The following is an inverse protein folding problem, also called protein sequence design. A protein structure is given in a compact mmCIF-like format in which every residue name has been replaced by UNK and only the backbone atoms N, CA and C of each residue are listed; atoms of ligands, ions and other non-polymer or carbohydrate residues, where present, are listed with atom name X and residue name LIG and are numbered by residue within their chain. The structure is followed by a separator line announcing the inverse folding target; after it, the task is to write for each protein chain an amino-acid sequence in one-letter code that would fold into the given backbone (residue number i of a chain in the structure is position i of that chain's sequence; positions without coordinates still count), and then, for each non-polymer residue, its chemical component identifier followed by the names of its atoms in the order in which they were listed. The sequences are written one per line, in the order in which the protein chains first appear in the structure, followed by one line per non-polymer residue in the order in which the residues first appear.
data_IF_428321239945
#
_entry.id   IF_428321239945
#
_cell.length_a   1.000
_cell.length_b   1.000
_cell.length_c   1.000
_cell.angle_alpha   90.00
_cell.angle_beta   90.00
_cell.angle_gamma   90.00
#
_symmetry.space_group_name_H-M   'P 1'
#
loop_
_entity.id
_entity.type
_entity.pdbx_description
1 polymer ?
#
# COMPACT_ATOMS: atom_id res chain seq x y z
N UNK A 1 12.36 -7.89 0.03
CA UNK A 1 12.02 -6.42 0.04
C UNK A 1 11.28 -5.83 -0.53
N UNK A 2 11.01 -4.50 -1.37
CA UNK A 2 9.70 -4.06 -1.98
C UNK A 2 9.87 -4.19 -3.63
N UNK A 3 9.48 -4.60 -4.33
CA UNK A 3 9.59 -4.07 -5.78
C UNK A 3 9.12 -2.85 -6.00
N UNK A 4 10.56 -2.13 -6.77
CA UNK A 4 10.41 -0.71 -6.99
C UNK A 4 10.61 -0.40 -8.22
N UNK A 5 9.55 0.02 -9.12
CA UNK A 5 9.54 0.33 -10.07
C UNK A 5 9.22 1.99 -10.61
N UNK A 6 9.07 2.76 -10.13
CA UNK A 6 8.85 4.05 -10.11
C UNK A 6 9.15 4.62 -8.89
N UNK A 7 10.08 6.33 -8.83
CA UNK A 7 10.05 6.99 -7.76
C UNK A 7 8.84 7.73 -7.15
N UNK A 8 7.57 8.00 -7.89
CA UNK A 8 6.12 8.51 -7.92
C UNK A 8 5.37 7.21 -7.29
N UNK A 9 4.98 6.98 -6.09
CA UNK A 9 4.23 5.97 -5.61
C UNK A 9 4.32 4.61 -6.06
N UNK A 10 6.06 4.89 -5.42
CA UNK A 10 6.41 3.75 -5.28
C UNK A 10 5.65 2.23 -4.78
N UNK A 11 4.58 2.39 -4.11
CA UNK A 11 3.75 1.39 -3.44
C UNK A 11 2.70 1.07 -4.34
N UNK A 12 2.56 1.28 -5.34
CA UNK A 12 1.12 1.19 -6.52
C UNK A 12 1.48 -0.10 -7.26
N UNK A 13 2.66 -0.42 -7.76
CA UNK A 13 3.27 -1.31 -8.77
C UNK A 13 3.06 -2.56 -7.17
N UNK A 14 4.29 -2.53 -6.59
CA UNK A 14 4.31 -3.46 -5.67
C UNK A 14 2.76 -4.40 -5.28
N UNK A 15 2.25 -3.65 -4.51
CA UNK A 15 0.44 -3.96 -4.05
C UNK A 15 -0.45 -4.54 -4.86
N UNK A 16 -0.40 -4.16 -6.70
CA UNK A 16 -0.88 -4.17 -7.45
C UNK A 16 -0.26 -5.30 -8.13
N UNK A 17 0.99 -5.74 -7.87
CA UNK A 17 1.67 -7.20 -8.47
C UNK A 17 1.25 -8.37 -7.76
N UNK A 18 1.60 -7.62 -6.07
CA UNK A 18 1.15 -8.81 -5.54
C UNK A 18 -0.32 -9.24 -5.12
N UNK A 19 -1.40 -8.22 -5.38
CA UNK A 19 -2.43 -8.74 -5.61
C UNK A 19 -3.17 -9.94 -7.11
N UNK A 20 -2.42 -9.47 -8.14
CA UNK A 20 -2.57 -10.13 -9.00
C UNK A 20 -1.81 -11.55 -9.02
N UNK A 21 -0.73 -11.88 -8.43
CA UNK A 21 -0.01 -12.57 -8.16
C UNK A 21 -0.89 -13.46 -7.09
N UNK A 22 -1.42 -13.29 -6.11
CA UNK A 22 -2.40 -13.40 -5.51
C UNK A 22 -3.78 -14.34 -6.08
N UNK A 23 -3.78 -13.84 -6.83
CA UNK A 23 -5.23 -14.43 -7.46
C UNK A 23 -4.93 -15.51 -8.65
N UNK A 24 -3.45 -14.97 -9.19
CA UNK A 24 -3.28 -16.16 -10.12
C UNK A 24 -2.66 -17.72 -9.10
N UNK A 25 -2.08 -17.50 -8.30
CA UNK A 25 -2.11 -18.29 -7.18
C UNK A 25 -3.15 -19.27 -7.07
N UNK A 26 -4.36 -18.41 -6.88
CA UNK A 26 -5.92 -19.50 -6.71
C UNK A 26 -6.02 -20.34 -8.13
N UNK A 27 -6.10 -19.12 -8.94
CA UNK A 27 -6.67 -19.69 -10.12
C UNK A 27 -5.27 -20.80 -10.52
N UNK A 28 -3.70 -21.14 -10.27
CA UNK A 28 -2.94 -22.19 -10.46
C UNK A 28 -4.09 -23.57 -9.51
N UNK A 29 -4.57 -23.25 -8.08
CA UNK A 29 -4.70 -24.49 -7.32
C UNK A 29 -6.50 -24.80 -8.01
N UNK A 30 -7.24 -23.70 -8.61
CA UNK A 30 -8.55 -24.15 -9.32
C UNK A 30 -8.05 -24.91 -10.47
N UNK A 31 -7.19 -24.45 -11.41
CA UNK A 31 -6.86 -25.11 -12.81
C UNK A 31 -6.28 -26.23 -12.74
N UNK A 32 -5.40 -26.86 -11.61
CA UNK A 32 -4.61 -28.19 -10.83
C UNK A 32 -3.35 -27.47 -12.09
N UNK A 33 -3.32 -26.30 -12.52
CA UNK A 33 -1.41 -26.01 -12.72
C UNK A 33 -0.66 -26.11 -11.31
N UNK A 34 0.29 -26.58 -11.70
CA UNK A 34 1.19 -27.21 -10.44
C UNK A 34 2.23 -26.39 -10.01
N UNK A 35 2.76 -25.56 -11.40
CA UNK A 35 4.14 -24.98 -11.32
C UNK A 35 3.65 -23.73 -12.42
N UNK A 36 4.70 -22.32 -11.92
CA UNK A 36 4.67 -21.16 -13.02
C UNK A 36 6.26 -21.46 -13.04
N UNK A 37 6.57 -21.77 -14.81
CA UNK A 37 7.88 -21.49 -15.07
C UNK A 37 8.47 -19.84 -15.97
N UNK A 38 9.23 -19.17 -15.30
CA UNK A 38 9.68 -17.85 -15.30
C UNK A 38 11.39 -17.88 -15.34
N UNK A 39 11.92 -17.44 -16.68
CA UNK A 39 13.03 -17.80 -16.68
C UNK A 39 14.32 -18.69 -16.39
N UNK A 40 13.53 -19.88 -16.29
CA UNK A 40 14.19 -20.90 -15.67
C UNK A 40 13.75 -21.38 -14.63
N UNK A 41 13.36 -21.06 -13.64
CA UNK A 41 12.98 -20.98 -11.89
C UNK A 41 11.36 -21.39 -12.49
N UNK A 42 11.15 -22.46 -11.43
CA UNK A 42 10.08 -22.69 -11.22
C UNK A 42 8.99 -22.61 -9.69
N UNK A 43 7.77 -22.15 -9.99
CA UNK A 43 7.00 -21.33 -8.33
C UNK A 43 6.03 -22.76 -8.34
N UNK A 44 5.70 -23.17 -7.27
CA UNK A 44 4.76 -23.25 -7.08
C UNK A 44 3.50 -22.36 -6.32
N UNK A 45 2.38 -22.34 -6.35
CA UNK A 45 1.21 -21.74 -5.51
C UNK A 45 1.64 -21.25 -4.04
N UNK A 46 2.37 -22.09 -3.43
CA UNK A 46 2.73 -21.61 -2.00
C UNK A 46 3.82 -20.65 -1.99
N UNK A 47 4.65 -20.82 -3.18
CA UNK A 47 5.79 -19.87 -3.00
C UNK A 47 5.37 -18.51 -3.60
N UNK A 48 4.24 -18.57 -4.31
CA UNK A 48 3.88 -16.98 -5.06
C UNK A 48 3.04 -16.69 -4.03
N UNK A 49 2.59 -17.09 -3.41
CA UNK A 49 1.67 -16.60 -1.99
C UNK A 49 2.42 -15.90 -0.55
N UNK A 50 3.53 -16.90 -0.38
CA UNK A 50 5.23 -16.14 0.32
C UNK A 50 5.62 -15.08 -0.45
N UNK A 51 5.90 -14.83 -1.49
CA UNK A 51 6.15 -13.82 -2.09
C UNK A 51 4.85 -12.30 -2.06
N UNK A 52 3.46 -12.72 -2.25
CA UNK A 52 2.23 -11.90 -1.90
C UNK A 52 1.99 -11.53 -0.29
N UNK A 53 2.70 -12.74 0.58
CA UNK A 53 2.43 -11.83 1.74
C UNK A 53 3.73 -11.10 2.25
N UNK A 54 5.24 -11.23 1.68
CA UNK A 54 6.17 -10.57 1.76
C UNK A 54 5.67 -8.92 1.80
N UNK A 55 5.09 -8.86 0.31
CA UNK A 55 4.43 -7.44 -0.01
C UNK A 55 3.57 -6.93 0.78
N UNK A 56 2.82 -7.55 1.40
CA UNK A 56 1.65 -6.93 1.95
C UNK A 56 2.46 -6.31 3.96
N UNK A 57 2.95 -7.32 4.22
CA UNK A 57 4.47 -7.15 5.56
C UNK A 57 5.06 -6.26 5.74
N UNK A 58 5.73 -5.80 4.32
CA UNK A 58 6.38 -5.19 3.61
C UNK A 58 5.77 -3.52 3.71
N UNK A 59 4.61 -3.31 3.47
CA UNK A 59 3.72 -2.35 3.51
C UNK A 59 3.39 -2.13 4.86
N UNK A 60 2.60 -3.06 5.83
CA UNK A 60 2.03 -3.25 6.81
C UNK A 60 3.60 -2.82 8.02
N UNK A 61 5.02 -3.01 7.90
CA UNK A 61 5.79 -2.49 8.77
C UNK A 61 6.93 -3.43 8.88
N UNK A 62 7.13 -4.57 8.18
CA UNK A 62 8.83 -5.12 7.82
C UNK A 62 8.87 -4.59 6.77
N UNK A 63 9.67 -3.67 6.94
CA UNK A 63 10.55 -3.04 5.90
C UNK A 63 12.04 -2.01 7.29
N UNK A 64 12.68 -1.54 6.71
CA UNK A 64 13.93 -1.16 7.44
C UNK A 64 13.73 0.26 8.03
N UNK A 65 12.49 0.54 8.22
CA UNK A 65 11.88 1.58 8.99
C UNK A 65 10.98 1.33 10.07
N UNK A 66 10.59 0.24 9.92
CA UNK A 66 9.64 -0.60 10.84
C UNK A 66 8.54 0.33 11.27
N UNK A 67 8.12 0.81 9.99
CA UNK A 67 6.77 1.52 9.36
C UNK A 67 6.02 1.31 9.09
N UNK A 68 4.76 1.49 8.97
CA UNK A 68 3.18 1.23 8.44
C UNK A 68 3.44 2.47 7.33
N UNK A 69 3.19 1.80 6.16
CA UNK A 69 2.85 2.91 5.03
C UNK A 69 1.15 2.86 4.73
N UNK A 70 0.76 2.02 5.51
CA UNK A 70 -0.84 2.15 5.84
C UNK A 70 -1.10 3.50 6.72
N UNK A 71 -1.75 4.37 6.60
CA UNK A 71 -2.08 5.54 6.96
C UNK A 71 -2.92 4.91 8.81
N UNK A 72 -3.16 4.92 10.20
CA UNK A 72 -3.66 4.38 10.92
C UNK A 72 -3.30 3.01 11.29
N UNK A 73 -2.22 2.68 10.72
CA UNK A 73 -2.46 0.91 11.02
C UNK A 73 -1.05 0.92 11.65
N UNK A 74 -0.55 0.20 12.25
CA UNK A 74 0.42 -0.34 13.53
C UNK A 74 1.17 0.66 14.71
N UNK A 75 2.04 0.97 15.11
CA UNK A 75 2.48 1.34 16.31
C UNK A 75 3.11 3.41 15.55
N UNK A 76 3.72 3.09 14.70
CA UNK A 76 4.38 4.39 13.28
C UNK A 76 3.49 4.25 11.91
N UNK A 77 3.16 5.46 11.74
CA UNK A 77 2.64 5.46 10.44
C UNK A 77 2.91 6.82 10.54
N UNK A 78 2.59 7.55 8.50
CA UNK A 78 2.49 8.85 8.61
C UNK A 78 1.81 9.72 8.95
N UNK A 79 2.03 10.76 9.57
CA UNK A 79 1.45 11.98 10.03
C UNK A 79 1.12 12.97 9.36
N UNK A 80 2.13 13.46 8.06
CA UNK A 80 1.89 14.61 7.37
C UNK A 80 1.42 14.03 6.18
N UNK A 81 0.63 13.11 6.07
CA UNK A 81 -0.17 13.11 4.03
C UNK A 81 -0.35 13.94 3.68
N UNK A 82 -0.10 13.85 2.16
CA UNK A 82 -0.12 15.11 1.21
C UNK A 82 -2.18 14.95 0.90
N UNK A 83 -2.95 15.39 2.14
CA UNK A 83 -4.29 15.11 1.54
C UNK A 83 -5.11 16.50 2.37
N UNK A 84 -5.65 17.34 1.73
CA UNK A 84 -6.37 18.25 2.42
C UNK A 84 -7.20 18.21 3.34
N UNK A 85 -7.88 17.34 3.34
CA UNK A 85 -9.04 16.76 3.87
C UNK A 85 -8.39 16.10 5.56
N UNK A 86 -7.27 15.89 5.40
CA UNK A 86 -6.51 15.45 6.48
C UNK A 86 -5.99 16.40 7.01
N UNK A 87 -5.29 17.19 6.61
CA UNK A 87 -4.93 18.49 7.14
C UNK A 87 -5.43 20.11 7.17
N UNK A 88 -7.03 20.09 7.27
CA UNK A 88 -7.36 20.89 7.73
C UNK A 88 -8.34 20.65 8.42
N UNK A 89 -8.43 20.88 9.77
CA UNK A 89 -9.33 20.97 11.21
C UNK A 89 -11.00 20.93 10.47
N UNK A 90 -11.64 19.90 10.98
CA UNK A 90 -12.95 19.57 10.93
C UNK A 90 -14.03 20.74 10.73
N UNK A 91 -13.66 21.67 11.91
CA UNK A 91 -13.92 23.11 12.49
C UNK A 91 -13.55 24.30 11.22
N UNK A 92 -12.87 24.25 10.24
CA UNK A 92 -11.88 25.63 9.47
C UNK A 92 -12.70 25.45 8.25
N UNK A 93 -13.25 26.59 8.02
CA UNK A 93 -13.95 26.68 6.80
C UNK A 93 -12.37 27.42 6.10
N UNK A 94 -12.11 27.28 4.71
CA UNK A 94 -10.62 27.19 4.21
C UNK A 94 -11.12 27.53 2.63
N UNK A 95 -10.84 28.39 2.10
CA UNK A 95 -10.64 28.81 0.51
C UNK A 95 -9.75 28.59 -0.27
N UNK A 96 -9.56 28.67 -1.35
CA UNK A 96 -8.21 27.86 -2.10
C UNK A 96 -6.52 28.47 -1.76
N UNK A 97 -6.47 29.83 -1.19
CA UNK A 97 -5.17 30.25 -0.74
C UNK A 97 -5.20 30.19 0.34
N UNK A 98 -6.18 30.35 1.22
CA UNK A 98 -6.05 30.30 2.59
C UNK A 98 -5.34 28.76 3.04
N UNK A 99 -5.86 27.44 2.76
CA UNK A 99 -5.68 26.28 2.69
C UNK A 99 -4.31 26.25 2.98
N UNK A 100 -3.32 26.88 2.07
CA UNK A 100 -1.76 26.71 2.26
C UNK A 100 -1.53 26.74 3.28
N UNK A 101 -1.75 27.37 4.43
CA UNK A 101 -1.41 27.66 5.87
C UNK A 101 -0.81 25.94 6.19
N UNK A 102 -2.38 25.15 6.33
CA UNK A 102 -2.27 24.48 6.50
C UNK A 102 -1.32 22.91 5.53
N UNK A 103 -1.03 23.45 4.16
CA UNK A 103 0.14 22.56 3.43
C UNK A 103 1.43 22.52 4.52
N UNK A 104 1.64 24.06 4.42
CA UNK A 104 2.93 24.42 5.25
C UNK A 104 3.46 24.37 7.02
N UNK A 105 2.07 23.70 7.57
CA UNK A 105 1.79 23.75 8.88
C UNK A 105 3.21 22.42 9.32
N UNK A 106 3.85 22.94 10.61
CA UNK A 106 5.02 21.87 11.07
C UNK A 106 3.88 20.99 12.28
N UNK A 107 2.56 20.94 11.87
CA UNK A 107 1.93 20.35 13.13
C UNK A 107 1.41 18.83 12.52
N UNK A 108 1.04 17.66 12.94
CA UNK A 108 0.58 16.46 12.05
C UNK A 108 -0.81 16.67 11.36
N UNK A 109 -1.20 16.19 11.10
CA UNK A 109 -2.63 15.85 10.02
C UNK A 109 -3.78 15.83 11.18
N UNK A 110 -4.26 16.62 11.87
CA UNK A 110 -5.66 16.87 12.50
C UNK A 110 -6.67 15.74 12.58
N UNK A 111 -6.58 15.47 11.30
CA UNK A 111 -7.74 13.98 11.00
C UNK A 111 -6.55 13.09 10.40
N UNK A 112 -6.95 12.33 10.68
CA UNK A 112 -6.15 10.67 10.30
C UNK A 112 -6.93 10.12 9.29
N UNK A 113 -6.08 9.69 7.96
CA UNK A 113 -7.13 8.99 6.89
C UNK A 113 -6.69 7.71 7.15
N UNK A 114 -7.46 7.39 8.10
CA UNK A 114 -7.25 5.87 8.14
C UNK A 114 -7.65 5.12 7.21
N UNK A 115 -6.26 3.84 7.04
CA UNK A 115 -6.66 2.94 5.41
C UNK A 115 -6.19 4.05 4.25
N UNK A 116 -6.05 5.09 4.69
CA UNK A 116 -5.09 5.63 3.04
C UNK A 116 -3.55 5.32 2.96
N UNK A 117 -3.31 4.44 1.98
CA UNK A 117 -1.95 4.08 1.44
C UNK A 117 -1.12 5.11 0.72
N UNK A 118 0.08 5.29 1.34
CA UNK A 118 0.81 6.55 0.93
C UNK A 118 1.50 5.61 -0.49
N UNK A 119 2.35 7.05 -0.98
CA UNK A 119 3.04 6.37 -2.38
C UNK A 119 4.12 5.82 -1.86
N UNK A 120 5.15 5.69 -0.61
CA UNK A 120 5.55 4.88 0.46
C UNK A 120 7.19 5.31 -0.07
N UNK A 121 7.90 4.77 0.09
CA UNK A 121 9.52 4.86 0.09
C UNK A 121 10.53 4.83 -1.02
N UNK A 122 11.16 5.72 -0.89
CA UNK A 122 12.53 5.85 -2.22
C UNK A 122 13.29 4.04 -2.46
N UNK A 123 14.11 4.31 -3.42
CA UNK A 123 14.82 3.39 -3.95
C UNK A 123 15.96 2.86 -2.93
N UNK A 124 16.33 4.04 -2.05
CA UNK A 124 17.04 3.47 -0.72
C UNK A 124 16.35 3.47 0.32
N UNK A 125 14.66 2.99 0.72
CA UNK A 125 14.81 2.49 1.41
C UNK A 125 14.23 3.60 2.39
N UNK A 126 13.79 4.87 2.29
CA UNK A 126 14.00 6.32 3.45
C UNK A 126 12.28 6.76 3.00
N UNK A 127 12.06 6.95 3.63
CA UNK A 127 10.58 7.96 3.94
C UNK A 127 10.34 8.86 4.40
N UNK A 128 10.37 10.27 3.79
CA UNK A 128 10.07 11.57 4.16
C UNK A 128 8.86 12.06 4.85
N UNK A 129 8.15 11.93 5.58
CA UNK A 129 6.75 12.00 6.36
C UNK A 129 6.99 13.91 6.24
N UNK A 130 6.30 14.29 5.26
CA UNK A 130 6.39 15.66 4.99
C UNK A 130 5.23 16.00 4.10
N UNK A 131 4.56 17.27 4.33
CA UNK A 131 3.33 17.01 3.09
C UNK A 131 4.10 18.01 1.98
N UNK A 132 4.73 18.80 1.80
CA UNK A 132 4.86 18.55 0.48
C UNK A 132 5.65 17.72 -0.28
N UNK A 133 5.85 16.49 0.18
CA UNK A 133 6.59 15.20 -0.43
C UNK A 133 5.58 14.65 -1.03
N UNK A 134 4.98 15.04 -2.01
CA UNK A 134 3.69 14.43 -2.13
C UNK A 134 4.04 13.06 -3.27
N UNK A 135 5.34 12.91 -3.75
CA UNK A 135 5.89 11.83 -4.47
C UNK A 135 5.69 10.47 -3.19
N UNK A 136 6.10 10.43 -1.85
CA UNK A 136 6.22 9.36 -0.98
C UNK A 136 4.66 9.78 0.07
N UNK A 137 4.13 10.84 0.04
CA UNK A 137 3.34 10.90 0.88
C UNK A 137 1.85 11.54 0.33
N UNK A 138 1.77 10.98 -0.72
CA UNK A 138 0.23 11.08 -1.35
C UNK A 138 -0.57 10.32 -1.32
N UNK A 139 -1.30 9.75 -0.90
CA UNK A 139 -2.43 8.39 -0.87
C UNK A 139 -3.35 9.08 -2.11
N UNK A 140 -3.36 7.98 -2.66
CA UNK A 140 -4.27 7.58 -3.60
C UNK A 140 -5.66 6.88 -3.77
N UNK A 141 -6.59 7.21 -4.70
CA UNK A 141 -8.08 5.98 -4.44
C UNK A 141 -7.52 4.77 -5.08
N UNK A 142 -6.47 5.02 -6.33
CA UNK A 142 -6.33 3.77 -6.98
C UNK A 142 -5.03 2.60 -5.81
N UNK A 143 -3.96 3.64 -5.00
CA UNK A 143 -3.70 2.67 -4.15
C UNK A 143 -4.51 2.02 -3.31
N UNK A 144 -5.56 2.26 -2.39
CA UNK A 144 -6.38 2.23 -1.55
C UNK A 144 -7.22 0.86 -2.43
N UNK A 145 -7.83 1.12 -3.88
CA UNK A 145 -8.38 0.11 -4.13
C UNK A 145 -7.30 -0.86 -4.06
N UNK A 146 -6.31 -1.56 -4.82
CA UNK A 146 -5.06 -2.57 -4.83
C UNK A 146 -5.09 -2.87 -3.75
N UNK A 147 -4.75 -2.09 -2.83
CA UNK A 147 -4.53 -2.40 -1.07
C UNK A 147 -5.49 -3.41 -0.37
N UNK A 148 -6.67 -2.93 -0.79
CA UNK A 148 -8.09 -3.88 0.03
C UNK A 148 -8.50 -5.07 -0.74
N UNK A 149 -7.93 -4.94 -2.48
CA UNK A 149 -7.81 -6.21 -2.66
C UNK A 149 -6.76 -7.54 -1.90
N UNK A 150 -5.67 -6.73 -2.18
CA UNK A 150 -4.42 -7.39 -1.84
C UNK A 150 -4.74 -8.04 -0.23
N UNK A 151 -5.06 -7.56 0.82
CA UNK A 151 -5.42 -7.68 1.98
C UNK A 151 -6.56 -8.58 2.24
N UNK A 152 -7.70 -8.57 1.69
CA UNK A 152 -8.82 -9.62 1.35
C UNK A 152 -8.38 -10.97 0.94
N UNK A 153 -7.46 -11.08 -0.10
CA UNK A 153 -6.57 -12.20 -0.67
C UNK A 153 -6.10 -12.81 0.17
N UNK A 154 -5.67 -12.08 1.51
CA UNK A 154 -4.96 -12.61 2.43
C UNK A 154 -5.27 -13.25 3.74
N UNK A 155 -6.43 -12.46 3.86
CA UNK A 155 -7.49 -13.39 5.15
C UNK A 155 -8.41 -14.49 4.45
N UNK A 156 -8.81 -13.95 3.13
CA UNK A 156 -9.26 -15.41 2.38
C UNK A 156 -8.76 -16.73 2.66
N UNK A 157 -8.64 -17.80 3.92
CA UNK A 157 -8.20 -18.74 3.83
C UNK A 157 -8.48 -20.20 3.39
N UNK A 158 -9.37 -19.51 2.02
CA UNK A 158 -10.46 -20.64 1.06
C UNK A 158 -9.51 -21.14 0.37
N UNK A 159 -9.20 -22.40 -0.05
CA UNK A 159 -8.91 -23.11 -0.90
C UNK A 159 -9.09 -23.46 -2.01
N UNK A 160 -10.50 -22.49 -2.64
CA UNK A 160 -10.87 -22.34 -3.66
C UNK A 160 -12.03 -20.91 -3.71
N UNK A 161 -11.41 -20.07 -4.87
CA UNK A 161 -12.75 -18.92 -4.85
C UNK A 161 -14.29 -19.81 -4.93
N UNK A 162 -14.84 -19.67 -4.18
CA UNK A 162 -16.22 -19.52 -3.92
C UNK A 162 -17.06 -18.63 -4.84
N UNK A 163 -17.91 -19.52 -6.39
CA UNK A 163 -18.52 -18.37 -6.95
C UNK A 163 -20.02 -18.16 -6.00
N UNK A 164 -19.78 -17.06 -6.41
CA UNK A 164 -21.52 -15.97 -5.93
C UNK A 164 -22.91 -16.51 -6.63
N UNK A 165 -22.60 -17.72 -7.11
CA UNK A 165 -23.53 -18.37 -8.01
C UNK A 165 -24.90 -18.71 -7.31
#
# INVERSE_FOLDING_TARGET
GLIWVSEWNALQHPVAAAFLAALYSDYMLTSRSTKLECDGDTYKPSDIRKFVRSQADYVLGDNPMKMSFLVGYGDKYPKYVHHRGASIPANQKTGCKDGFKYLNSTEPNPNIAVGALVGGPFLNETYIDDRNNSKQGEPSTYNSAVIVGLLSSLVTTSSAVKSFT
#
